data_IF_194460803644
#
_entry.id   IF_194460803644
#
_cell.length_a   1.000
_cell.length_b   1.000
_cell.length_c   1.000
_cell.angle_alpha   90.00
_cell.angle_beta   90.00
_cell.angle_gamma   90.00
#
_symmetry.space_group_name_H-M   'P 1'
#
loop_
_entity.id
_entity.type
_entity.pdbx_description
1 polymer ?
#
# COMPACT_ATOMS: atom_id res chain seq x y z
N UNK A 1 39.91 7.91 30.67
CA UNK A 1 40.36 7.80 29.02
C UNK A 1 40.52 6.78 29.04
N UNK A 2 39.90 5.71 28.10
CA UNK A 2 40.85 4.95 26.66
C UNK A 2 39.58 4.13 26.63
N UNK A 3 39.08 4.77 25.43
CA UNK A 3 37.96 3.98 24.41
C UNK A 3 38.65 2.76 23.75
N UNK A 4 37.61 1.51 23.22
CA UNK A 4 38.19 0.54 22.41
C UNK A 4 37.65 0.77 21.56
N UNK A 5 37.65 1.28 20.06
CA UNK A 5 36.99 0.78 18.83
C UNK A 5 37.50 -0.20 18.21
N UNK A 6 37.14 -1.57 18.04
CA UNK A 6 36.86 -1.81 17.24
C UNK A 6 35.99 -1.91 16.01
N UNK A 7 36.15 -1.67 14.73
CA UNK A 7 35.85 -1.16 13.89
C UNK A 7 34.78 -2.58 13.22
N UNK A 8 33.54 -2.30 12.28
CA UNK A 8 32.47 -3.08 11.87
C UNK A 8 32.24 -2.74 9.98
N UNK A 9 32.72 -2.58 9.70
CA UNK A 9 32.62 -2.23 8.18
C UNK A 9 31.26 -2.65 7.87
N UNK A 10 30.34 -2.06 7.43
CA UNK A 10 28.86 -2.92 6.63
C UNK A 10 28.57 -2.05 5.57
N UNK A 11 29.94 -2.79 4.61
CA UNK A 11 29.37 -2.68 2.61
C UNK A 11 28.09 -2.99 2.41
N UNK A 12 27.66 -2.61 1.82
CA UNK A 12 27.08 -3.49 0.59
C UNK A 12 25.19 -2.95 0.64
N UNK A 13 24.92 -2.23 -0.07
CA UNK A 13 22.97 -2.30 -0.71
C UNK A 13 21.93 -2.41 0.34
N UNK A 14 22.05 -1.22 0.91
CA UNK A 14 20.57 -0.76 2.09
C UNK A 14 19.97 0.03 1.47
N UNK A 15 19.61 -0.43 0.04
CA UNK A 15 18.54 0.49 -0.73
C UNK A 15 17.70 -0.41 -0.09
N UNK A 16 16.15 0.75 0.11
CA UNK A 16 14.82 -0.18 0.22
C UNK A 16 13.89 -0.62 -0.87
N UNK A 17 14.18 -1.88 -1.04
CA UNK A 17 13.52 -2.94 -2.11
C UNK A 17 12.38 -2.52 -2.00
N UNK A 18 10.92 -1.85 -3.07
CA UNK A 18 9.89 -2.14 -2.98
C UNK A 18 9.50 -3.39 -2.88
N UNK A 19 8.50 -3.65 -1.48
CA UNK A 19 7.41 -4.30 -1.05
C UNK A 19 6.71 -4.63 -2.51
N UNK A 20 6.62 -5.64 -2.86
CA UNK A 20 5.60 -6.28 -4.12
C UNK A 20 4.39 -6.62 -3.23
N UNK A 21 3.60 -5.50 -2.89
CA UNK A 21 2.52 -5.06 -2.72
C UNK A 21 1.23 -5.39 -3.84
N UNK A 22 0.96 -6.45 -4.13
CA UNK A 22 0.25 -7.61 -5.18
C UNK A 22 -0.92 -6.78 -5.54
N UNK A 23 -1.11 -5.61 -5.28
CA UNK A 23 -2.56 -4.45 -5.68
C UNK A 23 -2.19 -3.29 -6.64
N UNK A 24 -3.23 -3.05 -7.03
CA UNK A 24 -3.11 -1.74 -8.41
C UNK A 24 -2.69 -0.96 -7.58
N UNK A 25 -1.37 0.13 -8.69
CA UNK A 25 -1.00 0.49 -8.36
C UNK A 25 -1.74 2.70 -8.79
N UNK A 26 -1.96 2.64 -7.53
CA UNK A 26 -3.08 3.56 -7.36
C UNK A 26 -2.91 5.63 -7.49
N UNK A 27 -1.03 5.45 -7.60
CA UNK A 27 -0.06 6.53 -7.30
C UNK A 27 1.16 6.36 -7.18
N UNK A 28 1.85 6.95 -8.00
CA UNK A 28 3.09 7.23 -7.98
C UNK A 28 3.40 8.63 -7.23
N UNK A 29 4.72 8.03 -5.89
CA UNK A 29 5.12 9.18 -5.66
C UNK A 29 6.51 9.16 -5.75
N UNK A 30 7.17 10.49 -6.07
CA UNK A 30 8.70 10.70 -6.44
C UNK A 30 9.14 11.79 -5.93
N UNK A 31 10.25 10.96 -5.13
CA UNK A 31 10.66 11.29 -3.55
C UNK A 31 10.17 10.81 -1.69
N UNK A 32 10.67 11.05 -0.69
CA UNK A 32 10.04 11.16 0.62
C UNK A 32 10.14 13.07 0.82
N UNK A 33 10.53 13.42 0.09
CA UNK A 33 10.04 15.30 0.62
C UNK A 33 9.26 15.70 -0.33
N UNK A 34 9.09 15.29 -2.13
CA UNK A 34 7.71 15.60 -2.73
C UNK A 34 8.43 16.68 -3.87
N UNK A 35 9.94 17.54 -3.88
CA UNK A 35 10.31 18.53 -4.44
C UNK A 35 10.20 18.42 -6.49
N UNK A 36 9.15 18.85 -7.11
CA UNK A 36 8.79 18.96 -8.51
C UNK A 36 9.99 19.63 -9.41
N UNK A 37 10.51 20.78 -8.70
CA UNK A 37 10.62 21.95 -10.24
C UNK A 37 12.74 21.64 -10.08
N UNK A 38 13.35 20.47 -9.89
CA UNK A 38 14.70 20.11 -9.94
C UNK A 38 15.44 21.02 -8.82
N UNK A 39 16.39 20.09 -8.03
CA UNK A 39 17.26 20.90 -7.06
C UNK A 39 17.32 20.15 -5.94
N UNK A 40 17.07 19.16 -5.76
CA UNK A 40 17.11 18.38 -4.43
C UNK A 40 17.89 16.89 -4.31
N UNK A 41 19.37 17.47 -3.55
CA UNK A 41 20.29 16.88 -3.35
C UNK A 41 19.92 15.91 -2.05
N UNK A 42 18.90 16.24 -1.38
CA UNK A 42 18.67 14.89 0.05
C UNK A 42 18.36 13.66 -0.35
N UNK A 43 18.64 13.20 -1.24
CA UNK A 43 18.28 11.48 -1.50
C UNK A 43 16.50 11.16 -2.19
N UNK A 44 15.99 12.31 -2.34
CA UNK A 44 14.62 11.99 -2.42
C UNK A 44 14.02 12.59 -4.54
N UNK A 45 15.34 12.83 -5.08
CA UNK A 45 14.64 13.53 -6.25
C UNK A 45 14.27 11.86 -7.49
N UNK A 46 14.86 10.79 -6.84
CA UNK A 46 14.89 9.26 -7.77
C UNK A 46 13.81 8.24 -7.31
N UNK A 47 13.44 8.41 -5.97
CA UNK A 47 12.89 7.19 -5.35
C UNK A 47 11.13 7.75 -5.57
N UNK A 48 11.24 6.37 -6.31
CA UNK A 48 9.79 6.14 -6.75
C UNK A 48 9.18 5.30 -6.16
N UNK A 49 8.05 5.72 -5.23
CA UNK A 49 7.53 4.45 -4.66
C UNK A 49 5.94 4.50 -4.94
N UNK A 50 5.69 3.46 -5.56
CA UNK A 50 4.37 3.24 -6.30
C UNK A 50 3.48 2.64 -4.68
N UNK A 51 2.35 3.32 -4.87
CA UNK A 51 1.24 3.21 -3.76
C UNK A 51 -0.01 2.41 -4.28
N UNK A 52 0.02 1.24 -3.84
CA UNK A 52 -0.80 -0.01 -4.84
C UNK A 52 -2.06 0.24 -3.28
N UNK A 53 -3.34 -0.35 -4.13
CA UNK A 53 -4.86 -0.09 -3.08
C UNK A 53 -4.06 -1.87 -2.43
N UNK A 54 -4.36 -2.17 -1.36
CA UNK A 54 -4.31 -3.59 -0.22
C UNK A 54 -5.53 -4.29 -1.30
N UNK A 55 -5.37 -5.75 -1.43
CA UNK A 55 -6.60 -6.45 -2.10
C UNK A 55 -8.21 -6.16 -1.42
N UNK A 56 -8.64 -6.90 -1.82
CA UNK A 56 -10.36 -6.89 -1.32
C UNK A 56 -9.97 -7.56 0.32
N UNK A 57 -11.01 -7.20 1.16
CA UNK A 57 -11.21 -7.87 2.37
C UNK A 57 -11.61 -9.11 2.39
N UNK A 58 -11.24 -9.59 3.19
CA UNK A 58 -12.07 -11.10 3.17
C UNK A 58 -12.91 -11.66 4.06
N UNK A 59 -13.83 -12.06 4.21
CA UNK A 59 -14.68 -12.31 5.13
C UNK A 59 -13.80 -13.51 6.53
N UNK A 60 -14.34 -12.84 7.68
CA UNK A 60 -14.65 -12.23 8.73
C UNK A 60 -14.59 -11.19 8.26
N UNK A 61 -15.25 -9.84 7.82
CA UNK A 61 -14.97 -8.34 8.01
C UNK A 61 -14.74 -7.85 9.37
N UNK A 62 -15.65 -7.97 10.28
CA UNK A 62 -15.84 -8.20 11.62
C UNK A 62 -16.69 -6.88 12.12
N UNK A 63 -16.90 -7.14 13.50
CA UNK A 63 -18.51 -6.40 14.09
C UNK A 63 -19.25 -6.57 13.27
N UNK A 64 -19.95 -5.16 12.99
CA UNK A 64 -21.57 -4.87 12.69
C UNK A 64 -20.91 -4.97 10.67
N UNK A 65 -19.97 -5.26 10.48
CA UNK A 65 -19.55 -5.47 8.66
C UNK A 65 -19.91 -6.40 8.39
N UNK A 66 -20.06 -7.37 9.09
CA UNK A 66 -20.96 -8.68 8.50
C UNK A 66 -21.99 -8.65 8.53
N UNK A 67 -22.86 -8.05 9.34
CA UNK A 67 -24.42 -7.95 9.14
C UNK A 67 -24.44 -7.36 8.23
N UNK A 68 -24.20 -6.07 7.98
CA UNK A 68 -24.46 -5.29 7.08
C UNK A 68 -24.28 -5.68 5.12
N UNK A 69 -23.59 -6.47 5.40
CA UNK A 69 -22.54 -7.63 4.27
C UNK A 69 -24.01 -8.44 3.46
N UNK A 70 -24.25 -9.29 4.87
CA UNK A 70 -25.36 -9.90 4.77
C UNK A 70 -26.13 -9.43 4.17
N UNK A 71 -27.21 -8.59 5.05
CA UNK A 71 -28.37 -7.71 4.75
C UNK A 71 -28.38 -7.25 3.08
N UNK A 72 -26.89 -6.52 2.71
CA UNK A 72 -26.93 -6.29 1.59
C UNK A 72 -26.80 -7.18 0.09
N UNK A 73 -26.58 -8.63 1.03
CA UNK A 73 -26.23 -9.74 -0.25
C UNK A 73 -27.75 -10.44 -0.69
N UNK A 74 -28.40 -10.33 0.61
CA UNK A 74 -29.61 -10.65 0.56
C UNK A 74 -30.70 -9.53 -0.46
N UNK A 75 -30.42 -8.54 0.04
CA UNK A 75 -31.07 -7.74 -0.81
C UNK A 75 -30.87 -7.31 -2.36
N UNK A 76 -29.85 -8.00 -2.58
CA UNK A 76 -29.53 -8.15 -4.19
C UNK A 76 -30.52 -9.38 -4.50
N UNK A 77 -29.93 -10.61 -3.85
CA UNK A 77 -30.26 -11.72 -4.78
C UNK A 77 -32.26 -11.33 -4.77
N UNK A 78 -33.03 -10.65 -3.77
CA UNK A 78 -34.27 -10.41 -3.86
C UNK A 78 -34.87 -9.92 -5.48
N UNK A 79 -33.67 -8.95 -5.59
CA UNK A 79 -33.44 -8.11 -6.78
C UNK A 79 -32.98 -8.81 -7.99
N UNK A 80 -32.43 -10.18 -7.80
CA UNK A 80 -32.05 -10.78 -9.10
C UNK A 80 -30.73 -10.18 -9.78
N UNK A 81 -29.88 -9.49 -8.90
CA UNK A 81 -28.75 -8.77 -8.89
C UNK A 81 -27.55 -9.75 -8.36
N UNK A 82 -26.47 -9.77 -9.67
CA UNK A 82 -25.54 -10.34 -8.80
C UNK A 82 -24.70 -9.20 -8.40
N UNK A 83 -23.96 -9.59 -6.94
CA UNK A 83 -23.21 -8.64 -6.35
C UNK A 83 -22.02 -7.79 -7.31
N UNK A 84 -21.25 -8.32 -8.47
CA UNK A 84 -20.08 -7.95 -9.30
C UNK A 84 -20.83 -7.01 -10.07
N UNK A 85 -22.62 -7.21 -10.52
CA UNK A 85 -23.08 -5.72 -11.21
C UNK A 85 -23.08 -4.72 -10.37
N UNK A 86 -23.10 -5.00 -9.08
CA UNK A 86 -23.92 -3.44 -8.13
C UNK A 86 -22.52 -3.32 -7.51
N UNK A 87 -21.53 -3.71 -7.28
CA UNK A 87 -20.45 -3.30 -6.32
C UNK A 87 -19.13 -2.62 -7.34
N UNK A 88 -19.19 -1.77 -7.34
CA UNK A 88 -17.75 -1.29 -8.15
C UNK A 88 -16.29 -1.95 -7.41
N UNK A 89 -15.09 -1.98 -8.19
CA UNK A 89 -14.02 -2.34 -7.37
C UNK A 89 -13.30 -1.10 -8.27
N UNK A 90 -12.55 -0.09 -7.13
CA UNK A 90 -12.11 0.76 -7.83
C UNK A 90 -10.27 0.80 -7.26
#
# INVERSE_FOLDING_TARGET
MTGNNNGGERNGNAVPAPRDTGGEAIRVRKGMFGANNGGDTSGYGGLIRTITLPGAASRPYGGWFDEVADELEGALEEQDLLPEHAIEHT
#
